data_IF_808926635956
#
_entry.id   IF_808926635956
#
_cell.length_a   1.000
_cell.length_b   1.000
_cell.length_c   1.000
_cell.angle_alpha   90.00
_cell.angle_beta   90.00
_cell.angle_gamma   90.00
#
_symmetry.space_group_name_H-M   'P 1'
#
loop_
_entity.id
_entity.type
_entity.pdbx_description
1 polymer ?
#
# COMPACT_ATOMS: atom_id res chain seq x y z
N UNK A 1 22.30 -51.84 19.83
CA UNK A 1 23.87 -51.50 19.52
C UNK A 1 24.04 -49.77 19.40
N UNK A 2 23.98 -48.96 20.37
CA UNK A 2 24.13 -47.69 19.85
C UNK A 2 25.33 -47.25 18.95
N UNK A 3 25.01 -46.76 17.74
CA UNK A 3 26.05 -47.00 16.69
C UNK A 3 26.81 -45.90 17.44
N UNK A 4 28.22 -45.81 17.58
CA UNK A 4 29.57 -45.15 18.20
C UNK A 4 29.43 -43.99 17.63
N UNK A 5 28.99 -43.07 18.38
CA UNK A 5 28.74 -41.89 17.53
C UNK A 5 30.25 -40.90 17.06
N UNK A 6 30.60 -40.24 16.05
CA UNK A 6 31.42 -39.78 15.67
C UNK A 6 32.20 -39.40 16.43
N UNK A 7 31.76 -38.16 17.69
CA UNK A 7 32.21 -37.99 18.49
C UNK A 7 32.70 -38.92 19.22
N UNK A 8 31.88 -39.56 19.95
CA UNK A 8 33.16 -41.09 20.76
C UNK A 8 34.28 -41.62 19.82
N UNK A 9 33.97 -41.86 19.10
CA UNK A 9 35.28 -42.28 18.06
C UNK A 9 36.33 -41.24 17.84
N UNK A 10 36.40 -39.43 17.80
CA UNK A 10 36.63 -38.59 17.70
C UNK A 10 37.77 -38.85 19.25
N UNK A 11 36.43 -38.46 20.46
CA UNK A 11 37.16 -38.61 22.09
C UNK A 11 38.70 -39.65 21.94
N UNK A 12 37.80 -41.51 21.54
CA UNK A 12 38.60 -41.72 22.09
C UNK A 12 39.95 -42.27 21.10
N UNK A 13 39.85 -41.53 19.91
CA UNK A 13 41.44 -41.26 18.88
C UNK A 13 42.20 -40.02 19.89
N UNK A 14 41.33 -38.73 20.18
CA UNK A 14 42.16 -38.24 21.03
C UNK A 14 43.01 -38.72 22.31
N UNK A 15 42.25 -39.24 22.95
CA UNK A 15 42.61 -40.14 24.17
C UNK A 15 44.28 -40.95 23.91
N UNK A 16 44.14 -41.62 22.86
CA UNK A 16 44.86 -42.45 22.70
C UNK A 16 45.58 -42.03 21.72
N UNK A 17 45.41 -41.61 20.38
CA UNK A 17 46.80 -40.79 19.36
C UNK A 17 47.14 -39.44 20.61
N UNK A 18 46.54 -38.52 21.52
CA UNK A 18 46.87 -37.30 21.75
C UNK A 18 48.02 -37.27 23.07
N UNK A 19 48.26 -36.04 23.64
CA UNK A 19 48.89 -35.73 24.47
C UNK A 19 49.52 -37.29 25.39
N UNK A 20 48.22 -37.28 25.96
CA UNK A 20 47.95 -38.17 27.31
C UNK A 20 48.61 -39.75 26.86
N UNK A 21 48.15 -39.96 25.46
CA UNK A 21 49.05 -41.44 25.46
C UNK A 21 50.48 -41.52 25.24
N UNK A 22 51.15 -40.45 25.26
CA UNK A 22 52.59 -40.17 24.95
C UNK A 22 53.14 -40.38 26.66
N UNK A 23 52.50 -39.47 27.25
CA UNK A 23 52.59 -39.41 28.94
C UNK A 23 52.99 -41.51 29.32
N UNK A 24 51.57 -41.74 29.27
CA UNK A 24 51.73 -43.05 29.28
C UNK A 24 52.90 -44.39 29.04
N UNK A 25 53.50 -43.85 27.88
CA UNK A 25 54.38 -44.69 27.29
C UNK A 25 55.65 -43.99 28.14
N UNK A 26 56.21 -42.62 28.65
CA UNK A 26 57.23 -42.28 29.24
C UNK A 26 57.77 -42.72 31.03
N UNK A 27 56.00 -42.91 31.06
CA UNK A 27 56.20 -43.59 32.74
C UNK A 27 56.53 -44.74 32.30
N UNK A 28 55.89 -45.16 31.28
CA UNK A 28 56.52 -46.70 31.34
C UNK A 28 57.99 -47.18 30.94
N UNK A 29 58.72 -46.42 30.35
CA UNK A 29 59.72 -46.47 30.06
C UNK A 29 60.70 -46.35 31.25
N UNK A 30 59.85 -45.36 32.09
CA UNK A 30 60.81 -44.72 33.50
C UNK A 30 60.99 -46.23 34.13
N UNK A 31 59.46 -46.90 34.37
CA UNK A 31 59.89 -47.68 35.38
C UNK A 31 60.33 -49.01 34.78
N UNK A 32 60.59 -49.52 33.22
CA UNK A 32 61.63 -50.49 32.92
C UNK A 32 62.48 -49.98 33.02
N UNK A 33 62.94 -48.64 33.03
CA UNK A 33 64.44 -48.58 32.92
C UNK A 33 64.85 -48.26 34.78
N UNK A 34 64.17 -47.83 35.50
CA UNK A 34 64.03 -48.39 36.99
C UNK A 34 64.11 -49.87 37.56
N UNK A 35 63.29 -50.90 36.77
CA UNK A 35 63.62 -52.07 37.26
C UNK A 35 64.77 -52.78 36.59
N UNK A 36 65.31 -52.35 35.23
CA UNK A 36 66.42 -53.06 34.87
C UNK A 36 67.69 -52.79 35.90
N UNK A 37 67.58 -51.41 35.97
CA UNK A 37 68.76 -50.30 36.94
C UNK A 37 68.76 -50.93 38.28
N UNK A 38 67.81 -51.53 39.19
CA UNK A 38 67.29 -52.23 40.30
C UNK A 38 67.90 -53.82 40.02
N UNK A 39 67.86 -54.48 38.54
CA UNK A 39 68.44 -55.51 38.45
C UNK A 39 69.80 -55.94 37.97
N UNK A 40 70.16 -54.89 37.77
CA UNK A 40 71.88 -55.07 37.59
C UNK A 40 72.63 -54.90 38.58
N UNK A 41 72.22 -54.54 39.24
CA UNK A 41 72.66 -54.64 41.42
C UNK A 41 74.20 -54.24 40.54
N UNK A 42 74.52 -53.24 39.65
CA UNK A 42 75.84 -52.20 39.66
C UNK A 42 76.43 -51.34 40.48
N UNK A 43 76.97 -51.57 41.26
CA UNK A 43 77.43 -49.92 42.11
C UNK A 43 78.59 -49.97 41.48
N UNK A 44 79.10 -49.75 40.50
CA UNK A 44 80.13 -48.85 40.26
C UNK A 44 79.72 -47.78 39.03
N UNK A 45 80.56 -47.28 38.60
CA UNK A 45 80.84 -45.99 37.37
C UNK A 45 79.55 -46.05 37.11
N UNK A 46 78.87 -47.35 35.86
CA UNK A 46 77.61 -47.60 35.05
C UNK A 46 76.57 -47.60 35.79
N UNK A 47 76.58 -47.89 36.66
CA UNK A 47 75.61 -48.27 38.16
C UNK A 47 75.46 -46.85 38.30
N UNK A 48 76.19 -46.03 38.49
CA UNK A 48 75.62 -44.12 38.78
C UNK A 48 75.41 -43.77 37.69
N UNK A 49 75.92 -43.54 36.37
CA UNK A 49 75.46 -43.30 35.58
C UNK A 49 74.05 -43.50 34.96
N UNK A 50 73.58 -44.58 35.30
CA UNK A 50 72.47 -45.07 35.09
C UNK A 50 70.94 -44.59 35.85
N UNK A 51 71.67 -44.39 37.37
CA UNK A 51 70.99 -43.72 38.24
C UNK A 51 71.05 -42.24 37.90
N UNK A 52 71.90 -41.45 37.38
CA UNK A 52 71.58 -39.93 37.11
C UNK A 52 70.68 -39.96 35.96
N UNK A 53 70.92 -40.93 34.90
CA UNK A 53 69.80 -41.10 33.70
C UNK A 53 68.82 -41.39 34.08
N UNK A 54 68.16 -41.88 35.70
CA UNK A 54 66.40 -42.27 36.14
C UNK A 54 66.15 -41.10 36.36
N UNK A 55 66.93 -40.40 37.55
CA UNK A 55 66.61 -38.99 38.25
C UNK A 55 66.37 -38.06 36.93
N UNK A 56 67.15 -37.97 35.72
CA UNK A 56 66.57 -37.25 34.63
C UNK A 56 65.39 -37.29 34.22
N UNK A 57 65.03 -38.82 34.19
CA UNK A 57 64.16 -38.84 33.19
C UNK A 57 62.95 -38.91 34.08
N UNK A 58 63.12 -38.87 35.92
CA UNK A 58 61.77 -38.30 36.62
C UNK A 58 61.34 -37.06 36.46
N UNK A 59 62.68 -36.36 36.60
CA UNK A 59 62.60 -34.47 36.30
C UNK A 59 61.60 -34.12 35.05
N UNK A 60 61.58 -34.90 33.83
CA UNK A 60 61.04 -35.08 32.48
C UNK A 60 59.52 -35.05 32.67
N UNK A 61 59.01 -35.80 33.57
CA UNK A 61 57.80 -36.55 33.95
C UNK A 61 56.88 -35.73 34.40
N UNK A 62 57.92 -35.39 35.53
CA UNK A 62 57.03 -33.98 36.90
C UNK A 62 57.53 -32.62 36.09
N UNK A 63 58.26 -32.40 34.92
CA UNK A 63 57.48 -31.25 34.39
C UNK A 63 57.04 -31.51 32.89
N UNK A 64 56.66 -32.72 32.70
CA UNK A 64 55.56 -32.82 31.80
C UNK A 64 53.78 -33.25 32.25
N UNK A 65 53.88 -33.03 33.87
CA UNK A 65 52.84 -33.17 34.35
C UNK A 65 52.18 -31.77 34.67
N UNK A 66 53.53 -31.08 35.33
CA UNK A 66 53.22 -29.32 35.45
C UNK A 66 52.22 -29.02 34.10
N UNK A 67 53.37 -29.15 33.20
CA UNK A 67 52.89 -28.50 32.03
C UNK A 67 51.23 -29.00 31.61
N UNK A 68 50.72 -30.35 31.82
CA UNK A 68 49.44 -31.04 31.22
C UNK A 68 48.13 -30.51 32.43
N UNK A 69 49.14 -30.49 33.81
CA UNK A 69 48.48 -29.61 35.06
C UNK A 69 47.97 -27.94 34.21
N UNK A 70 49.04 -27.32 34.22
CA UNK A 70 48.66 -26.06 33.54
C UNK A 70 47.53 -26.02 31.93
N UNK A 71 48.01 -26.69 31.45
CA UNK A 71 47.30 -27.15 30.42
C UNK A 71 45.69 -27.33 30.08
N UNK A 72 45.60 -28.19 31.37
CA UNK A 72 43.96 -28.41 31.71
C UNK A 72 43.35 -26.86 32.39
N UNK A 73 44.16 -26.00 33.27
CA UNK A 73 43.46 -24.82 33.99
C UNK A 73 43.55 -24.07 32.83
N UNK A 74 44.29 -23.95 32.13
CA UNK A 74 43.90 -22.81 30.93
C UNK A 74 42.58 -23.61 29.85
N UNK A 75 42.77 -24.69 29.64
CA UNK A 75 41.18 -25.27 28.64
C UNK A 75 39.94 -24.65 29.70
N UNK A 76 39.94 -24.52 31.00
CA UNK A 76 38.88 -24.66 31.73
C UNK A 76 38.55 -23.34 31.72
N UNK A 77 39.70 -22.42 32.05
CA UNK A 77 39.21 -21.21 31.81
C UNK A 77 38.51 -20.52 30.56
N UNK A 78 39.40 -21.35 29.26
CA UNK A 78 39.11 -20.89 27.77
C UNK A 78 37.85 -21.21 28.04
N UNK A 79 37.09 -22.29 28.30
CA UNK A 79 35.54 -22.99 28.51
C UNK A 79 34.61 -22.05 28.86
N UNK A 80 34.81 -21.32 29.90
CA UNK A 80 34.40 -20.34 30.41
C UNK A 80 33.98 -19.60 29.93
N UNK A 81 35.30 -18.42 29.14
CA UNK A 81 35.23 -17.23 28.53
C UNK A 81 34.41 -17.89 27.19
N UNK A 82 34.43 -19.01 26.53
CA UNK A 82 33.31 -19.52 25.49
C UNK A 82 31.81 -19.46 26.06
N UNK A 83 31.96 -20.09 27.04
CA UNK A 83 30.33 -19.61 27.56
C UNK A 83 29.78 -18.26 27.71
N UNK A 84 30.43 -17.70 28.10
CA UNK A 84 30.86 -16.04 28.33
C UNK A 84 29.93 -15.59 26.82
N UNK A 85 31.03 -15.57 26.00
CA UNK A 85 30.57 -15.44 24.91
C UNK A 85 29.73 -15.99 24.02
N UNK A 86 29.52 -17.32 24.09
CA UNK A 86 28.11 -17.66 23.64
C UNK A 86 26.95 -16.79 23.91
N UNK A 87 26.62 -16.69 25.09
CA UNK A 87 25.84 -15.78 26.00
C UNK A 87 25.21 -14.30 25.53
N UNK A 88 26.66 -13.67 25.17
CA UNK A 88 26.53 -12.45 24.88
C UNK A 88 26.18 -12.17 23.21
N UNK A 89 26.32 -13.15 22.31
CA UNK A 89 26.28 -13.53 21.06
C UNK A 89 25.08 -13.68 21.22
N UNK A 90 23.85 -15.23 21.84
CA UNK A 90 22.56 -14.78 22.03
C UNK A 90 21.91 -13.70 22.56
N UNK A 91 21.97 -12.76 23.30
CA UNK A 91 21.51 -11.89 23.89
C UNK A 91 21.93 -10.86 22.56
N UNK A 92 22.56 -10.74 21.55
CA UNK A 92 22.66 -9.87 20.66
C UNK A 92 21.88 -10.37 19.60
N UNK A 93 22.02 -11.53 19.17
CA UNK A 93 21.23 -12.23 18.33
C UNK A 93 19.64 -11.78 18.70
N UNK A 94 19.20 -11.77 19.67
CA UNK A 94 17.41 -11.25 20.30
C UNK A 94 17.61 -10.01 20.46
N UNK A 95 18.48 -8.98 21.04
CA UNK A 95 18.43 -7.68 20.75
C UNK A 95 18.17 -7.32 18.99
N UNK A 96 19.17 -7.97 18.22
CA UNK A 96 18.83 -7.41 16.43
C UNK A 96 17.17 -8.07 16.13
N UNK A 97 16.92 -9.33 16.62
CA UNK A 97 15.24 -9.56 16.30
C UNK A 97 14.64 -8.65 16.59
N UNK A 98 14.94 -8.45 17.70
CA UNK A 98 13.38 -7.12 18.42
C UNK A 98 13.72 -5.68 17.84
N UNK A 99 14.53 -5.67 17.32
CA UNK A 99 14.78 -4.23 16.19
C UNK A 99 14.46 -4.48 15.27
N UNK A 100 14.49 -5.45 14.22
CA UNK A 100 13.85 -6.15 12.95
C UNK A 100 12.42 -5.94 13.34
N UNK A 101 11.86 -6.57 14.60
CA UNK A 101 10.28 -6.33 14.56
C UNK A 101 9.89 -4.71 14.60
N UNK A 102 10.57 -4.23 15.43
CA UNK A 102 10.13 -2.90 15.95
C UNK A 102 9.99 -2.27 14.48
N UNK A 103 10.97 -2.16 13.55
CA UNK A 103 11.56 -1.52 12.18
C UNK A 103 10.29 -2.16 11.20
N UNK A 104 9.38 -3.48 11.20
CA UNK A 104 8.71 -4.11 10.62
C UNK A 104 7.15 -3.05 11.13
N UNK A 105 6.88 -2.74 12.10
CA UNK A 105 6.05 -2.17 12.76
C UNK A 105 5.56 -0.84 12.44
N UNK A 106 7.16 0.08 12.40
CA UNK A 106 7.34 1.15 11.69
C UNK A 106 7.27 1.63 10.34
N UNK A 107 7.66 0.51 9.62
CA UNK A 107 7.66 0.28 8.16
C UNK A 107 5.63 0.03 8.13
N UNK A 108 5.29 -0.26 8.60
CA UNK A 108 3.57 -0.85 8.76
C UNK A 108 2.80 0.83 8.66
N UNK A 109 3.51 1.30 9.82
CA UNK A 109 2.76 2.19 10.44
C UNK A 109 2.83 3.60 9.39
N UNK A 110 3.83 4.09 8.99
CA UNK A 110 4.50 4.35 7.99
C UNK A 110 4.02 4.74 6.27
N UNK A 111 3.74 2.91 6.14
CA UNK A 111 2.71 2.96 4.75
C UNK A 111 1.15 3.47 5.13
N UNK A 112 0.94 2.56 6.07
CA UNK A 112 -0.68 3.52 6.26
C UNK A 112 -0.72 4.95 6.22
N UNK A 113 0.49 5.55 7.31
CA UNK A 113 0.56 7.14 6.91
C UNK A 113 0.91 7.50 5.66
N UNK A 114 1.39 6.91 4.80
CA UNK A 114 2.00 7.47 3.50
C UNK A 114 0.57 7.07 2.52
N UNK A 115 0.26 5.65 2.59
CA UNK A 115 -1.44 5.30 1.88
C UNK A 115 -2.17 6.72 2.08
N UNK A 116 -2.69 7.17 3.40
CA UNK A 116 -3.80 8.15 3.85
C UNK A 116 -3.51 9.45 3.14
N UNK A 117 -2.04 9.58 3.24
CA UNK A 117 -1.43 11.25 2.47
C UNK A 117 -1.97 11.15 1.32
N UNK A 118 -1.65 10.07 0.43
CA UNK A 118 -1.97 10.14 -1.04
C UNK A 118 -3.58 10.15 -1.09
N UNK A 119 -4.12 9.66 -0.63
CA UNK A 119 -5.99 9.66 -0.64
C UNK A 119 -6.27 11.08 -0.43
N UNK A 120 -5.98 11.67 0.82
CA UNK A 120 -5.99 13.20 1.24
C UNK A 120 -5.51 14.05 0.13
N UNK A 121 -4.46 13.90 -0.56
CA UNK A 121 -4.08 14.59 -1.63
C UNK A 121 -4.75 14.22 -2.81
N UNK A 122 -5.05 13.47 -3.02
CA UNK A 122 -5.95 12.93 -4.06
C UNK A 122 -7.57 13.60 -4.27
N UNK A 123 -8.19 13.78 -2.70
CA UNK A 123 -9.30 14.27 -2.32
C UNK A 123 -9.38 15.72 -2.15
N UNK A 124 -7.87 16.14 -2.11
CA UNK A 124 -7.80 18.00 -1.72
C UNK A 124 -7.93 18.21 -3.26
N UNK A 125 -7.51 17.44 -4.05
CA UNK A 125 -7.20 17.84 -5.65
C UNK A 125 -8.38 17.76 -5.94
N UNK A 126 -9.58 16.95 -6.29
CA UNK A 126 -10.86 17.24 -6.63
C UNK A 126 -11.74 18.04 -6.04
N UNK A 127 -11.31 18.26 -4.40
CA UNK A 127 -12.10 19.76 -3.96
C UNK A 127 -11.39 20.42 -4.99
N UNK A 128 -10.27 21.42 -5.24
CA UNK A 128 -10.11 21.92 -5.81
C UNK A 128 -10.49 21.97 -7.36
N UNK A 129 -10.68 21.42 -7.87
CA UNK A 129 -11.35 21.24 -9.22
C UNK A 129 -12.78 21.84 -9.18
N UNK A 130 -13.49 21.43 -8.19
CA UNK A 130 -14.72 22.10 -8.11
C UNK A 130 -14.72 23.49 -7.63
N UNK A 131 -15.63 24.25 -8.61
CA UNK A 131 -16.02 25.60 -7.80
C UNK A 131 -16.82 25.99 -6.89
N UNK A 132 -16.13 27.15 -5.81
CA UNK A 132 -16.21 27.42 -4.64
C UNK A 132 -18.07 27.27 -4.65
N UNK A 133 -19.02 27.10 -3.78
CA UNK A 133 -20.43 27.03 -3.47
C UNK A 133 -20.74 28.82 -3.87
N UNK A 134 -19.98 29.44 -3.36
CA UNK A 134 -20.43 31.53 -3.12
C UNK A 134 -20.74 31.23 -5.09
N UNK A 135 -19.50 31.17 -5.76
CA UNK A 135 -19.46 31.30 -7.37
C UNK A 135 -20.57 30.57 -7.89
N UNK A 136 -21.02 29.35 -7.64
CA UNK A 136 -21.80 28.63 -8.04
C UNK A 136 -23.27 28.87 -7.61
N UNK A 137 -23.07 29.59 -6.05
CA UNK A 137 -24.41 30.48 -5.77
C UNK A 137 -24.88 31.50 -6.88
N UNK A 138 -23.80 31.75 -7.03
CA UNK A 138 -24.13 33.59 -7.49
C UNK A 138 -24.58 33.28 -9.29
N UNK A 139 -23.94 32.73 -9.82
CA UNK A 139 -24.33 31.87 -10.89
C UNK A 139 -25.92 31.29 -11.29
N UNK A 140 -25.94 30.98 -10.38
CA UNK A 140 -27.50 30.04 -10.13
C UNK A 140 -28.22 31.39 -9.77
N UNK A 141 -28.20 32.03 -8.44
CA UNK A 141 -29.21 33.29 -9.09
C UNK A 141 -29.28 33.95 -10.06
N UNK A 142 -28.11 34.81 -10.77
CA UNK A 142 -28.43 35.24 -12.21
C UNK A 142 -28.88 34.49 -13.08
N UNK A 143 -28.91 33.11 -13.34
CA UNK A 143 -29.47 32.33 -13.95
C UNK A 143 -30.85 32.15 -13.47
N UNK A 144 -31.49 32.04 -12.50
CA UNK A 144 -32.75 32.32 -11.95
C UNK A 144 -33.39 33.71 -12.66
N UNK A 145 -32.71 34.63 -11.74
CA UNK A 145 -33.48 36.00 -12.67
C UNK A 145 -33.42 36.15 -14.17
N UNK A 146 -32.34 36.06 -15.14
CA UNK A 146 -32.71 35.50 -16.12
C UNK A 146 -34.25 34.91 -16.90
N UNK A 147 -33.98 33.48 -16.50
CA UNK A 147 -35.51 32.98 -16.09
C UNK A 147 -36.50 33.63 -16.40
N UNK A 148 -36.71 34.06 -14.85
CA UNK A 148 -37.97 34.97 -14.50
C UNK A 148 -37.78 36.20 -15.68
N UNK A 149 -37.05 36.88 -15.41
CA UNK A 149 -37.57 37.69 -16.77
C UNK A 149 -37.65 37.26 -18.38
N UNK A 150 -37.30 36.18 -18.65
CA UNK A 150 -37.75 35.50 -20.12
C UNK A 150 -39.25 35.06 -19.82
N UNK A 151 -39.59 34.53 -18.66
CA UNK A 151 -40.70 33.72 -18.22
C UNK A 151 -42.12 35.48 -18.18
N UNK A 152 -41.33 36.18 -17.53
CA UNK A 152 -42.26 37.55 -17.69
C UNK A 152 -42.46 38.19 -19.31
N UNK A 153 -41.02 38.18 -19.95
CA UNK A 153 -41.25 38.52 -21.13
C UNK A 153 -42.34 37.94 -22.51
N UNK A 154 -42.55 36.46 -22.18
CA UNK A 154 -43.17 35.48 -22.73
C UNK A 154 -44.61 35.71 -22.76
N UNK A 155 -44.78 36.01 -21.34
CA UNK A 155 -46.05 36.38 -20.44
C UNK A 155 -46.51 37.86 -21.47
N UNK A 156 -45.82 38.93 -21.42
CA UNK A 156 -46.04 39.91 -22.02
C UNK A 156 -46.19 40.09 -23.81
N UNK A 157 -45.47 39.18 -24.23
CA UNK A 157 -44.84 39.22 -25.76
C UNK A 157 -47.00 37.97 -26.09
N UNK A 158 -47.34 37.06 -25.30
CA UNK A 158 -48.52 36.28 -24.90
C UNK A 158 -49.68 37.41 -25.40
N UNK A 159 -49.76 38.09 -24.10
CA UNK A 159 -50.64 39.12 -23.71
C UNK A 159 -50.48 40.02 -25.37
N UNK A 160 -49.70 40.70 -25.81
CA UNK A 160 -49.50 41.64 -26.88
C UNK A 160 -50.13 40.74 -28.15
N UNK A 161 -49.41 39.61 -28.13
CA UNK A 161 -50.47 38.75 -29.31
C UNK A 161 -52.07 38.66 -29.09
N UNK A 162 -52.17 38.08 -28.00
CA UNK A 162 -53.77 38.13 -27.95
C UNK A 162 -54.35 39.72 -28.46
N UNK A 163 -54.43 40.52 -28.07
CA UNK A 163 -54.55 42.05 -28.33
C UNK A 163 -53.91 42.12 -29.52
N UNK A 164 -53.39 41.98 -30.08
CA UNK A 164 -53.34 41.96 -31.62
C UNK A 164 -54.81 41.00 -32.43
N UNK A 165 -54.45 39.41 -31.83
CA UNK A 165 -55.66 38.85 -32.37
C UNK A 165 -57.23 39.99 -31.83
N UNK A 166 -57.72 40.34 -31.11
CA UNK A 166 -58.40 41.35 -30.54
C UNK A 166 -58.73 41.79 -31.43
N UNK A 167 -58.42 43.35 -32.05
CA UNK A 167 -57.80 43.91 -32.80
C UNK A 167 -57.90 43.37 -33.97
N UNK A 168 -57.16 42.80 -34.77
CA UNK A 168 -57.63 41.93 -36.11
C UNK A 168 -59.13 41.44 -36.05
N UNK A 169 -59.43 40.63 -35.23
CA UNK A 169 -60.82 40.43 -35.39
C UNK A 169 -61.86 41.07 -35.41
N UNK A 170 -61.09 42.41 -34.51
CA UNK A 170 -62.81 43.87 -34.86
C UNK A 170 -62.61 44.55 -36.11
N UNK A 171 -61.24 44.62 -36.73
CA UNK A 171 -61.05 45.03 -37.72
C UNK A 171 -62.12 43.61 -38.74
N UNK A 172 -61.93 42.56 -38.97
CA UNK A 172 -62.60 41.62 -39.36
C UNK A 172 -64.14 41.72 -39.45
N UNK A 173 -64.25 42.04 -38.10
CA UNK A 173 -66.30 42.49 -38.21
C UNK A 173 -66.42 43.41 -38.48
N UNK A 174 -65.75 44.73 -38.57
CA UNK A 174 -65.66 45.96 -39.10
C UNK A 174 -65.79 46.20 -40.34
N UNK A 175 -65.13 45.31 -41.25
CA UNK A 175 -64.82 45.28 -43.10
C UNK A 175 -66.01 44.11 -43.17
N UNK A 176 -66.24 43.19 -42.02
CA UNK A 176 -67.15 42.09 -42.79
C UNK A 176 -68.59 43.19 -42.70
N UNK A 177 -68.86 44.59 -41.85
CA UNK A 177 -69.60 44.75 -41.97
C UNK A 177 -70.28 46.01 -42.76
N UNK A 178 -68.88 46.28 -42.98
CA UNK A 178 -68.82 47.92 -44.30
C UNK A 178 -69.06 47.01 -46.13
N UNK A 179 -68.44 45.72 -45.79
CA UNK A 179 -69.08 45.09 -46.84
C UNK A 179 -70.65 44.54 -47.20
N UNK A 180 -70.84 44.06 -45.84
CA UNK A 180 -72.67 44.48 -45.76
C UNK A 180 -73.43 45.01 -46.39
N UNK A 181 -72.29 46.79 -45.91
CA UNK A 181 -73.37 47.56 -46.03
C UNK A 181 -72.81 48.24 -47.57
N UNK A 182 -72.31 47.89 -48.26
CA UNK A 182 -71.91 47.94 -49.83
C UNK A 182 -72.65 47.16 -50.50
N UNK A 183 -73.11 45.57 -49.63
CA UNK A 183 -73.98 44.70 -50.37
C UNK A 183 -74.72 45.40 -50.52
N UNK A 184 -76.00 45.75 -49.29
CA UNK A 184 -76.99 46.18 -49.47
C UNK A 184 -77.48 47.93 -49.71
N UNK A 185 -75.86 48.59 -50.27
CA UNK A 185 -75.82 50.16 -51.06
C UNK A 185 -76.08 49.41 -52.71
N UNK A 186 -75.51 48.38 -52.92
CA UNK A 186 -75.43 47.64 -54.55
C UNK A 186 -76.70 47.63 -54.57
N UNK A 187 -77.30 47.31 -54.01
CA UNK A 187 -78.89 46.40 -53.21
C UNK A 187 -79.76 47.51 -53.58
N UNK A 188 -79.07 49.18 -53.08
CA UNK A 188 -80.23 50.06 -52.67
C UNK A 188 -80.10 51.29 -54.07
N UNK A 189 -78.82 51.38 -54.65
CA UNK A 189 -78.77 52.17 -55.71
C UNK A 189 -79.19 51.36 -57.30
N UNK A 190 -78.77 50.32 -57.30
CA UNK A 190 -80.01 49.53 -58.35
C UNK A 190 -81.17 49.01 -58.33
N UNK A 191 -81.70 49.36 -57.35
CA UNK A 191 -83.10 49.36 -57.43
C UNK A 191 -83.94 50.56 -58.09
N UNK A 192 -83.71 51.69 -58.48
CA UNK A 192 -84.45 52.87 -59.13
C UNK A 192 -84.07 53.10 -60.87
N UNK A 193 -82.92 52.37 -61.39
CA UNK A 193 -82.83 52.05 -63.01
C UNK A 193 -82.74 50.42 -63.01
N UNK A 194 -83.38 49.89 -63.38
CA UNK A 194 -83.91 48.37 -64.08
C UNK A 194 -84.99 48.09 -64.23
N UNK A 195 -85.71 48.15 -64.94
CA UNK A 195 -87.09 47.16 -65.05
C UNK A 195 -86.62 45.25 -65.58
N UNK A 196 -87.67 44.36 -64.87
CA UNK A 196 -87.56 43.22 -64.40
C UNK A 196 -87.22 42.00 -65.86
N UNK A 197 -85.78 41.57 -66.08
CA UNK A 197 -86.04 40.45 -66.52
C UNK A 197 -85.49 39.35 -66.09
N UNK A 198 -86.00 38.44 -65.41
CA UNK A 198 -86.12 36.85 -64.27
C UNK A 198 -84.88 36.14 -64.76
N UNK A 199 -84.76 35.19 -63.57
CA UNK A 199 -83.92 34.28 -63.17
C UNK A 199 -82.87 33.56 -64.17
N UNK A 200 -81.68 33.33 -63.48
CA UNK A 200 -80.87 31.96 -63.02
C UNK A 200 -79.28 31.93 -62.30
N UNK A 201 -79.65 30.95 -61.50
CA UNK A 201 -78.49 30.20 -61.16
C UNK A 201 -77.05 30.78 -60.59
N UNK A 202 -76.23 30.26 -59.92
CA UNK A 202 -76.09 29.13 -58.73
C UNK A 202 -74.72 29.40 -58.15
N UNK A 203 -74.45 29.10 -57.43
CA UNK A 203 -73.00 28.16 -56.66
C UNK A 203 -72.08 28.90 -56.35
N UNK A 204 -71.41 28.31 -55.16
CA UNK A 204 -70.31 28.52 -54.41
C UNK A 204 -68.97 29.97 -54.48
N UNK A 205 -68.66 30.00 -53.20
CA UNK A 205 -67.84 29.71 -52.43
C UNK A 205 -67.60 30.09 -50.95
N UNK A 206 -67.56 28.97 -49.92
CA UNK A 206 -67.77 29.41 -48.52
C UNK A 206 -66.14 29.68 -48.69
N UNK A 207 -65.05 30.01 -48.38
CA UNK A 207 -63.72 30.24 -47.72
C UNK A 207 -64.03 30.30 -46.30
N UNK A 208 -64.47 29.33 -45.52
CA UNK A 208 -64.33 28.93 -44.29
C UNK A 208 -63.48 29.05 -43.35
N UNK A 209 -62.51 29.81 -43.02
CA UNK A 209 -61.77 29.47 -41.33
C UNK A 209 -60.70 28.35 -41.69
N UNK A 210 -59.38 28.12 -41.88
CA UNK A 210 -58.70 27.61 -41.24
C UNK A 210 -57.06 28.49 -41.13
N UNK A 211 -56.89 29.09 -39.73
CA UNK A 211 -55.85 29.54 -39.50
C UNK A 211 -55.76 28.78 -37.81
N UNK A 212 -56.09 28.04 -37.60
CA UNK A 212 -55.39 26.69 -36.55
C UNK A 212 -54.08 27.07 -35.59
N UNK A 213 -53.55 27.30 -35.23
CA UNK A 213 -52.41 27.59 -34.54
C UNK A 213 -52.14 26.70 -33.67
N UNK A 214 -51.44 25.75 -34.21
CA UNK A 214 -51.15 24.78 -32.71
C UNK A 214 -50.05 24.33 -33.70
#
# INVERSE_FOLDING_TARGET
MSAVTDDEIIKRRLLIEGESGNDDRRITLLLKNYLRWVASDDVGEDGYEAYQALIASVYQCENAMEQSSLVIAMNYEQQKQYEDLYKEIETAIESAKNRIQQCKEDLRSAKTVRKNRREYDSLAKVLCDHPERDETLEKYRKLKATLERLENLSEEYDRKIQLRKTQFHLFLVALKGLQKIVEDDDLSSVKDDLMPTQSSKSVHEEISMKMDTT
#
